data_IF_331972879774
#
_entry.id   IF_331972879774
#
_cell.length_a   1.000
_cell.length_b   1.000
_cell.length_c   1.000
_cell.angle_alpha   90.00
_cell.angle_beta   90.00
_cell.angle_gamma   90.00
#
_symmetry.space_group_name_H-M   'P 1'
#
loop_
_entity.id
_entity.type
_entity.pdbx_description
1 polymer ?
#
# COMPACT_ATOMS: atom_id res chain seq x y z
N UNK A 1 55.07 1.96 2.40
CA UNK A 1 54.45 2.66 1.76
C UNK A 1 52.68 2.25 2.25
N UNK A 2 52.12 3.53 2.50
CA UNK A 2 50.86 3.45 3.66
C UNK A 2 49.36 3.50 2.87
N UNK A 3 49.08 2.50 3.01
CA UNK A 3 47.89 2.20 2.64
C UNK A 3 46.72 2.75 3.18
N UNK A 4 46.29 4.08 3.06
CA UNK A 4 45.05 4.47 3.75
C UNK A 4 43.76 4.11 3.70
N UNK A 5 43.16 3.09 4.31
CA UNK A 5 42.30 2.04 4.27
C UNK A 5 40.76 3.61 4.09
N UNK A 6 40.03 3.68 3.11
CA UNK A 6 39.27 4.40 3.03
C UNK A 6 37.88 4.04 3.98
N UNK A 7 37.86 4.72 5.07
CA UNK A 7 36.51 4.21 5.55
C UNK A 7 34.79 4.06 4.21
N UNK A 8 33.88 3.18 4.47
CA UNK A 8 32.70 3.18 3.73
C UNK A 8 32.04 4.75 4.49
N UNK A 9 31.54 5.81 3.34
CA UNK A 9 30.94 6.59 3.37
C UNK A 9 29.80 5.98 4.10
N UNK A 10 29.14 6.23 5.22
CA UNK A 10 27.67 6.06 5.79
C UNK A 10 27.07 6.62 4.45
N UNK A 11 25.78 5.55 4.23
CA UNK A 11 24.66 5.74 2.73
C UNK A 11 23.99 7.03 3.84
N UNK A 12 23.73 8.04 3.10
CA UNK A 12 23.17 9.03 2.76
C UNK A 12 21.74 9.08 3.52
N UNK A 13 21.21 8.99 5.00
CA UNK A 13 19.64 9.19 5.05
C UNK A 13 18.92 9.07 4.05
N UNK A 14 18.19 7.79 4.09
CA UNK A 14 16.97 8.66 2.77
C UNK A 14 16.38 9.53 3.38
N UNK A 15 15.82 10.05 2.24
CA UNK A 15 14.75 11.42 2.72
C UNK A 15 12.98 11.06 2.67
N UNK A 16 12.34 11.55 3.60
CA UNK A 16 11.10 11.87 3.00
C UNK A 16 10.80 12.50 2.05
N UNK A 17 10.18 11.79 0.95
CA UNK A 17 9.92 12.19 -0.48
C UNK A 17 8.39 13.16 -0.37
N UNK A 18 7.43 12.52 0.73
CA UNK A 18 6.07 12.46 0.45
C UNK A 18 5.69 12.12 1.91
N UNK A 19 4.38 12.72 2.72
CA UNK A 19 3.99 12.77 4.30
C UNK A 19 3.18 13.20 3.16
N UNK A 20 1.57 11.74 3.69
CA UNK A 20 -0.43 12.47 3.60
C UNK A 20 -0.99 11.46 4.42
N UNK A 21 -1.69 12.28 4.78
CA UNK A 21 -2.95 11.67 5.17
C UNK A 21 -4.01 10.79 4.54
N UNK A 22 -3.78 10.62 3.36
CA UNK A 22 -4.22 10.09 2.04
C UNK A 22 -5.63 11.04 1.84
N UNK A 23 -6.76 10.27 1.14
CA UNK A 23 -7.42 10.72 0.27
C UNK A 23 -8.65 9.85 0.59
N UNK A 24 -10.07 10.12 1.27
CA UNK A 24 -10.46 9.50 1.81
C UNK A 24 -12.09 9.65 1.34
N UNK A 25 -12.67 8.08 0.63
CA UNK A 25 -13.66 8.07 -0.22
C UNK A 25 -14.74 6.81 -0.03
N UNK A 26 -15.78 7.42 1.44
CA UNK A 26 -16.36 6.01 1.97
C UNK A 26 -15.42 5.60 3.09
N UNK A 27 -15.64 3.98 3.23
CA UNK A 27 -14.55 3.46 4.26
C UNK A 27 -13.11 3.31 3.71
N UNK A 28 -13.03 4.12 2.82
CA UNK A 28 -11.27 3.67 2.23
C UNK A 28 -10.74 5.06 2.23
N UNK A 29 -9.56 4.86 3.21
CA UNK A 29 -8.57 5.78 2.58
C UNK A 29 -7.23 5.94 1.57
N UNK A 30 -7.09 6.15 0.27
CA UNK A 30 -6.22 6.00 -0.41
C UNK A 30 -4.85 6.98 -0.28
N UNK A 31 -3.69 6.28 0.46
CA UNK A 31 -2.00 6.71 1.32
C UNK A 31 -1.41 6.80 -0.02
N UNK A 32 -1.80 5.88 -1.21
CA UNK A 32 -0.23 6.76 -2.34
C UNK A 32 -1.28 5.47 -3.70
N UNK A 33 -0.94 6.07 -4.80
CA UNK A 33 -1.67 5.93 -6.44
C UNK A 33 -0.50 6.75 -7.29
N UNK A 34 -0.06 5.93 -8.36
CA UNK A 34 0.44 6.25 -9.16
C UNK A 34 0.03 7.70 -9.68
N UNK A 35 -1.21 7.89 -9.64
CA UNK A 35 -1.38 9.30 -10.09
C UNK A 35 -0.80 10.53 -8.43
N UNK A 36 -0.23 10.19 -7.84
CA UNK A 36 0.01 10.83 -6.76
C UNK A 36 1.78 10.94 -6.87
N UNK A 37 2.54 9.76 -6.58
CA UNK A 37 3.80 9.42 -7.00
C UNK A 37 4.22 8.53 -8.10
N UNK A 38 4.05 8.75 -9.13
CA UNK A 38 4.43 8.08 -10.46
C UNK A 38 5.09 6.99 -9.95
N UNK A 39 6.53 7.11 -10.86
CA UNK A 39 6.94 6.08 -10.91
C UNK A 39 8.31 6.01 -9.91
N UNK A 40 8.19 6.47 -8.81
CA UNK A 40 8.77 6.47 -7.40
C UNK A 40 7.80 5.18 -6.46
N UNK A 41 6.98 5.25 -7.04
CA UNK A 41 6.08 3.91 -6.39
C UNK A 41 6.23 2.48 -6.85
N UNK A 42 7.21 2.53 -7.73
CA UNK A 42 7.80 1.03 -8.25
C UNK A 42 8.18 0.18 -6.58
N UNK A 43 8.16 -1.07 -7.34
CA UNK A 43 7.27 -1.50 -8.00
C UNK A 43 5.42 -1.66 -7.30
N UNK A 44 5.09 -0.70 -6.24
CA UNK A 44 3.99 -0.65 -5.71
C UNK A 44 2.97 -0.27 -6.62
N UNK A 45 1.68 -0.42 -6.79
CA UNK A 45 0.48 0.23 -7.36
C UNK A 45 -0.41 1.30 -6.80
N UNK A 46 -0.70 0.87 -5.70
CA UNK A 46 -1.56 1.42 -4.63
C UNK A 46 -1.60 1.31 -3.47
N UNK A 47 -1.79 1.76 -2.12
CA UNK A 47 -2.13 1.71 -0.55
C UNK A 47 -3.52 1.90 -0.34
N UNK A 48 -4.09 1.49 0.42
CA UNK A 48 -5.71 1.52 0.94
C UNK A 48 -5.45 1.32 2.44
N UNK A 49 -6.09 2.42 2.97
CA UNK A 49 -6.38 1.59 4.44
C UNK A 49 -8.10 1.94 4.71
N UNK A 50 -8.69 0.56 4.70
CA UNK A 50 -9.92 0.29 5.34
C UNK A 50 -10.24 0.26 6.52
N UNK A 51 -11.16 1.45 6.79
CA UNK A 51 -12.09 1.29 7.84
C UNK A 51 -13.55 1.56 7.71
N UNK A 52 -14.13 0.63 8.20
CA UNK A 52 -15.37 0.38 8.36
C UNK A 52 -15.92 -0.36 9.43
N UNK A 53 -17.38 -0.29 9.73
CA UNK A 53 -17.99 -0.64 10.70
C UNK A 53 -19.06 -1.70 10.27
N UNK A 54 -19.48 -2.39 11.18
CA UNK A 54 -19.87 -3.96 10.63
C UNK A 54 -21.33 -3.61 10.01
N UNK A 55 -21.96 -2.56 9.33
CA UNK A 55 -22.76 -1.84 8.14
C UNK A 55 -21.64 -2.04 7.29
N UNK A 56 -20.74 -1.25 7.15
CA UNK A 56 -20.25 -0.83 6.22
C UNK A 56 -19.41 -2.43 5.74
N UNK A 57 -19.26 -2.83 6.37
CA UNK A 57 -19.14 -4.30 6.13
C UNK A 57 -19.46 -5.37 5.74
N UNK A 58 -21.12 -5.58 6.00
CA UNK A 58 -22.30 -6.31 5.54
C UNK A 58 -22.03 -5.61 3.74
N UNK A 59 -22.02 -4.22 3.50
CA UNK A 59 -21.90 -3.46 1.97
C UNK A 59 -20.89 -4.22 1.01
N UNK A 60 -19.69 -4.26 2.02
CA UNK A 60 -18.81 -5.14 0.98
C UNK A 60 -18.60 -6.44 0.93
N UNK A 61 -19.47 -7.05 1.73
CA UNK A 61 -19.59 -8.33 1.76
C UNK A 61 -20.32 -9.19 0.02
N UNK A 62 -20.84 -8.13 -0.36
CA UNK A 62 -21.94 -8.15 -1.35
C UNK A 62 -21.02 -7.31 -3.01
N UNK A 63 -19.59 -7.23 -2.19
CA UNK A 63 -18.50 -6.59 -3.71
C UNK A 63 -18.80 -7.82 -4.75
N UNK A 64 -18.90 -7.70 -5.88
CA UNK A 64 -19.00 -8.70 -7.48
C UNK A 64 -17.20 -9.12 -7.13
N UNK A 65 -17.31 -10.25 -7.86
CA UNK A 65 -16.26 -10.44 -8.34
C UNK A 65 -15.60 -10.04 -9.08
N UNK A 66 -14.47 -9.31 -9.15
CA UNK A 66 -13.67 -8.06 -10.18
C UNK A 66 -12.07 -8.65 -9.97
N UNK A 67 -11.87 -8.88 -11.86
CA UNK A 67 -10.42 -9.65 -12.50
C UNK A 67 -9.65 -8.48 -12.10
N UNK A 68 -8.36 -8.87 -11.63
CA UNK A 68 -7.15 -8.24 -11.53
C UNK A 68 -6.09 -8.44 -12.14
N UNK A 69 -5.46 -8.59 -13.03
CA UNK A 69 -4.09 -8.59 -14.21
C UNK A 69 -2.56 -7.92 -13.78
N UNK A 70 -1.78 -8.46 -14.12
CA UNK A 70 -0.84 -8.04 -14.18
C UNK A 70 0.02 -7.18 -12.64
N UNK A 71 -0.74 -7.61 -11.57
CA UNK A 71 -0.58 -6.98 -9.94
C UNK A 71 -0.90 -8.01 -8.74
N UNK A 72 -0.16 -7.78 -8.19
CA UNK A 72 -0.47 -9.07 -6.77
C UNK A 72 -0.75 -8.06 -5.51
N UNK A 73 -1.86 -8.54 -4.71
CA UNK A 73 -2.79 -7.51 -4.03
C UNK A 73 -2.15 -8.35 -2.79
N UNK A 74 -1.87 -7.48 -1.32
CA UNK A 74 -1.59 -7.99 -0.71
C UNK A 74 -2.64 -7.43 0.54
N UNK A 75 -3.20 -8.13 1.34
CA UNK A 75 -4.06 -7.31 2.25
C UNK A 75 -3.77 -8.13 3.85
N UNK A 76 -3.40 -6.84 4.60
CA UNK A 76 -2.73 -7.28 6.12
C UNK A 76 -4.27 -6.12 6.97
N UNK A 77 -4.87 -8.00 7.56
CA UNK A 77 -5.86 -7.53 8.87
C UNK A 77 -5.19 -6.90 9.99
N UNK A 78 -5.69 -5.77 10.25
CA UNK A 78 -5.36 -4.85 11.27
C UNK A 78 -6.11 -5.23 12.74
N UNK A 79 -7.50 -5.08 12.19
CA UNK A 79 -8.65 -5.47 13.12
C UNK A 79 -9.84 -6.50 12.67
N UNK A 80 -10.30 -7.20 13.21
CA UNK A 80 -11.49 -8.40 12.50
C UNK A 80 -11.19 -9.54 11.91
N UNK A 81 -12.30 -9.71 10.78
CA UNK A 81 -11.72 -10.81 10.15
C UNK A 81 -12.46 -10.82 8.38
N UNK A 82 -11.86 -11.20 7.50
CA UNK A 82 -12.32 -11.06 6.57
C UNK A 82 -12.62 -12.56 5.88
N UNK A 83 -13.42 -12.54 4.97
CA UNK A 83 -13.52 -13.70 4.16
C UNK A 83 -12.83 -13.26 2.31
N UNK A 84 -12.50 -14.46 1.81
CA UNK A 84 -11.66 -14.34 0.34
C UNK A 84 -12.74 -15.29 -0.45
N UNK A 85 -12.45 -14.94 -1.63
CA UNK A 85 -12.95 -15.84 -2.76
C UNK A 85 -12.47 -15.47 -4.20
N UNK A 86 -11.48 -16.61 -4.60
CA UNK A 86 -11.04 -16.25 -6.08
C UNK A 86 -11.06 -17.56 -7.02
N UNK A 87 -11.67 -17.06 -8.32
CA UNK A 87 -11.79 -18.00 -9.37
C UNK A 87 -10.84 -18.93 -9.26
N UNK A 88 -10.82 -20.31 -8.85
CA UNK A 88 -9.68 -21.78 -9.28
C UNK A 88 -9.42 -21.83 -11.04
#
# INVERSE_FOLDING_TARGET
MNTTLTSPLAPNPRRITQRTRGQSHGPITRLMSPSDLGQVLKPFVFLDLFDADQRTMAMLANMPLHPHSGIATVTVPLEGAFHYEDPA
#
